data_IF_998723131265
#
_entry.id   IF_998723131265
#
_cell.length_a   1.000
_cell.length_b   1.000
_cell.length_c   1.000
_cell.angle_alpha   90.00
_cell.angle_beta   90.00
_cell.angle_gamma   90.00
#
_symmetry.space_group_name_H-M   'P 1'
#
loop_
_entity.id
_entity.type
_entity.pdbx_description
1 polymer ?
#
# COMPACT_ATOMS: atom_id res chain seq x y z
N UNK A 1 14.02 -1.52 9.09
CA UNK A 1 13.66 -2.02 10.22
C UNK A 1 12.16 -2.11 9.73
N UNK A 2 11.71 -3.56 10.79
CA UNK A 2 10.19 -3.99 10.41
C UNK A 2 9.43 -3.70 11.49
N UNK A 3 8.34 -3.32 11.77
CA UNK A 3 7.54 -2.86 13.39
C UNK A 3 6.48 -3.35 13.47
N UNK A 4 6.01 -4.00 13.75
CA UNK A 4 4.41 -4.65 14.04
C UNK A 4 3.88 -3.62 15.62
N UNK A 5 2.62 -2.94 15.06
CA UNK A 5 1.77 -2.60 16.38
C UNK A 5 0.65 -3.52 16.34
N UNK A 6 0.43 -4.30 17.24
CA UNK A 6 -0.39 -5.01 17.37
C UNK A 6 -1.39 -5.12 18.59
N UNK A 7 -2.58 -4.81 18.62
CA UNK A 7 -3.76 -4.74 19.69
C UNK A 7 -5.08 -4.59 19.66
N UNK A 8 -5.73 -5.02 20.43
CA UNK A 8 -7.48 -4.84 20.23
C UNK A 8 -7.76 -3.75 19.45
N UNK A 9 -8.96 -3.99 18.56
CA UNK A 9 -10.01 -2.70 18.16
C UNK A 9 -10.11 -1.84 19.47
N UNK A 10 -9.65 -0.42 19.29
CA UNK A 10 -9.71 0.41 20.08
C UNK A 10 -8.18 0.96 20.59
N UNK A 11 -7.52 -0.14 20.93
CA UNK A 11 -6.13 -0.11 21.30
C UNK A 11 -5.19 0.78 21.15
N UNK A 12 -5.65 1.86 20.46
CA UNK A 12 -4.64 3.12 19.64
C UNK A 12 -3.68 2.92 18.72
N UNK A 13 -3.76 1.80 17.70
CA UNK A 13 -2.90 1.25 17.29
C UNK A 13 -2.82 2.38 16.08
N UNK A 14 -3.60 2.51 15.21
CA UNK A 14 -3.92 3.83 14.25
C UNK A 14 -3.26 5.13 14.83
N UNK A 15 -3.33 5.78 16.03
CA UNK A 15 -2.80 6.59 16.87
C UNK A 15 -1.64 6.65 17.41
N UNK A 16 -0.79 5.50 17.41
CA UNK A 16 0.51 5.16 17.00
C UNK A 16 1.23 5.51 16.59
N UNK A 17 0.22 5.05 14.97
CA UNK A 17 0.94 4.91 13.53
C UNK A 17 1.26 6.75 13.46
N UNK A 18 -0.25 7.44 13.57
CA UNK A 18 -0.52 9.05 13.83
C UNK A 18 0.99 9.76 14.39
N UNK A 19 0.82 9.05 15.81
CA UNK A 19 2.14 9.85 16.90
C UNK A 19 3.79 9.48 15.78
N UNK A 20 3.76 8.67 15.58
CA UNK A 20 5.22 8.27 14.56
C UNK A 20 5.57 9.23 13.64
N UNK A 21 4.40 9.03 12.54
CA UNK A 21 4.30 10.11 11.58
C UNK A 21 4.78 11.49 11.74
N UNK A 22 3.95 12.10 12.82
CA UNK A 22 4.19 13.33 13.31
C UNK A 22 5.50 13.91 13.58
N UNK A 23 5.95 12.41 14.32
CA UNK A 23 7.25 12.89 15.27
C UNK A 23 8.36 13.11 14.00
N UNK A 24 8.40 11.65 13.09
CA UNK A 24 8.85 11.97 11.80
C UNK A 24 9.02 13.20 10.88
N UNK A 25 7.97 14.15 10.78
CA UNK A 25 7.70 14.89 10.29
C UNK A 25 8.40 16.38 11.16
N UNK A 26 8.25 16.24 12.52
CA UNK A 26 8.98 16.99 13.17
C UNK A 26 10.58 16.85 13.51
N UNK A 27 10.99 16.24 13.12
CA UNK A 27 12.52 15.80 13.05
C UNK A 27 13.82 17.50 12.49
N UNK A 28 14.56 17.41 13.03
CA UNK A 28 15.56 18.58 12.82
C UNK A 28 15.24 18.58 11.22
N UNK A 29 15.33 20.00 10.90
CA UNK A 29 15.55 20.07 9.15
C UNK A 29 16.69 19.50 8.42
N UNK A 30 17.45 19.04 8.59
CA UNK A 30 18.56 18.09 8.31
C UNK A 30 18.43 17.14 8.14
N UNK A 31 17.34 16.46 8.84
CA UNK A 31 17.29 15.41 9.57
C UNK A 31 15.83 14.95 8.20
N UNK A 32 15.16 15.85 8.18
CA UNK A 32 13.41 15.54 7.53
C UNK A 32 13.86 15.60 6.47
N UNK A 33 14.42 16.57 5.60
CA UNK A 33 14.83 17.03 4.49
C UNK A 33 15.57 15.36 3.96
N UNK A 34 15.42 14.82 4.04
CA UNK A 34 16.02 13.22 3.69
C UNK A 34 15.09 11.91 4.19
N UNK A 35 14.08 12.26 4.77
CA UNK A 35 12.97 11.36 5.45
C UNK A 35 11.58 11.64 4.59
N UNK A 36 11.17 10.84 4.43
CA UNK A 36 9.65 10.87 4.10
C UNK A 36 8.92 9.84 4.14
N UNK A 37 7.48 9.83 4.68
CA UNK A 37 6.48 9.16 5.14
C UNK A 37 5.36 8.44 4.48
N UNK A 38 4.73 7.68 4.01
CA UNK A 38 3.60 7.09 3.36
C UNK A 38 2.80 6.29 4.77
N UNK A 39 1.65 6.43 4.59
CA UNK A 39 0.29 5.82 5.66
C UNK A 39 -0.42 5.40 4.10
N UNK A 40 -0.82 4.32 4.28
CA UNK A 40 -1.65 3.53 3.70
C UNK A 40 -3.43 3.31 4.77
N UNK A 41 -4.12 4.24 4.43
CA UNK A 41 -5.19 4.57 5.28
C UNK A 41 -6.52 3.58 4.71
N UNK A 42 -6.38 2.48 5.32
CA UNK A 42 -7.61 1.48 5.17
C UNK A 42 -9.31 1.65 5.75
N UNK A 43 -9.11 2.84 6.54
CA UNK A 43 -10.41 3.04 7.26
C UNK A 43 -10.35 4.68 7.05
N UNK A 44 -10.00 5.29 6.65
CA UNK A 44 -9.87 7.05 6.10
C UNK A 44 -10.18 7.75 6.95
N UNK A 45 -9.48 7.71 8.33
CA UNK A 45 -9.05 8.77 9.24
C UNK A 45 -7.73 9.32 9.76
N UNK A 46 -6.81 9.53 8.82
CA UNK A 46 -5.08 9.94 8.88
C UNK A 46 -5.24 11.46 8.08
N UNK A 47 -6.39 11.55 7.55
CA UNK A 47 -6.53 12.52 6.98
C UNK A 47 -7.07 13.81 7.99
N UNK A 48 -6.90 13.78 9.20
CA UNK A 48 -7.33 14.53 10.01
C UNK A 48 -6.08 14.92 10.78
N UNK A 49 -5.54 14.27 10.75
CA UNK A 49 -3.72 14.42 10.98
C UNK A 49 -3.16 16.16 10.10
N UNK A 50 -3.85 16.77 9.23
CA UNK A 50 -3.34 17.57 8.56
C UNK A 50 -3.61 18.70 9.63
N UNK A 51 -4.87 18.55 10.21
CA UNK A 51 -5.15 20.17 11.08
C UNK A 51 -4.70 19.75 12.44
N UNK A 52 -4.60 21.27 13.01
CA UNK A 52 -4.41 20.97 14.36
C UNK A 52 -4.86 20.36 15.58
N UNK A 53 -4.77 19.57 16.38
CA UNK A 53 -5.57 18.74 17.92
C UNK A 53 -5.99 19.71 18.40
N UNK A 54 -6.92 20.37 18.30
CA UNK A 54 -8.02 21.50 19.11
C UNK A 54 -8.37 21.14 20.14
N UNK A 55 -8.97 19.34 20.09
CA UNK A 55 -9.95 18.73 20.77
C UNK A 55 -8.83 17.94 22.37
N UNK A 56 -7.81 17.76 22.10
CA UNK A 56 -7.08 17.41 23.03
C UNK A 56 -5.78 18.63 23.49
N UNK A 57 -6.50 20.02 22.89
CA UNK A 57 -5.10 21.04 23.86
C UNK A 57 -4.94 21.20 25.14
N UNK A 58 -5.62 20.88 26.18
CA UNK A 58 -5.09 20.75 27.50
C UNK A 58 -4.23 19.98 27.83
N UNK A 59 -4.59 18.75 27.07
CA UNK A 59 -3.40 17.25 27.97
C UNK A 59 -1.94 17.55 26.94
N UNK A 60 -2.36 18.45 25.37
CA UNK A 60 -0.87 18.88 25.18
C UNK A 60 -0.09 19.64 25.77
N UNK A 61 -0.91 20.52 27.01
CA UNK A 61 -0.23 21.78 27.43
C UNK A 61 0.36 20.78 28.40
N UNK A 62 -0.57 20.33 29.35
CA UNK A 62 0.21 19.41 30.34
C UNK A 62 1.60 18.71 29.74
N UNK A 63 2.23 18.61 29.24
CA UNK A 63 3.17 17.78 28.30
C UNK A 63 4.36 18.53 27.79
N UNK A 64 4.22 20.35 27.75
CA UNK A 64 4.64 21.11 27.62
C UNK A 64 4.32 21.20 25.68
N UNK A 65 3.83 20.61 24.86
CA UNK A 65 3.45 20.35 23.61
C UNK A 65 2.42 21.44 23.08
N UNK A 66 2.32 21.71 21.90
CA UNK A 66 1.82 22.90 21.14
C UNK A 66 0.91 22.47 20.00
N UNK A 67 -0.28 22.32 20.01
CA UNK A 67 -1.12 22.43 18.50
C UNK A 67 -0.81 22.86 17.26
N UNK A 68 -0.78 22.50 16.41
CA UNK A 68 -0.09 22.63 14.93
C UNK A 68 -0.56 21.48 14.20
N UNK A 69 -0.64 22.24 13.06
CA UNK A 69 -1.03 21.72 11.47
C UNK A 69 0.18 20.75 10.89
N UNK A 70 -0.20 19.79 10.70
CA UNK A 70 1.36 18.91 10.20
C UNK A 70 1.12 18.31 8.79
N UNK A 71 2.60 18.80 7.91
CA UNK A 71 2.73 18.67 6.62
C UNK A 71 2.36 17.02 6.00
N UNK A 72 1.18 17.44 5.80
CA UNK A 72 0.38 15.58 5.51
C UNK A 72 -0.65 16.47 3.92
N UNK A 73 -0.03 15.35 3.15
CA UNK A 73 -0.54 15.25 1.72
C UNK A 73 -1.60 14.14 1.38
N UNK A 74 -2.77 14.41 1.54
CA UNK A 74 -4.19 13.58 1.19
C UNK A 74 -4.09 12.85 -0.52
N UNK A 75 -3.95 11.70 -0.83
CA UNK A 75 -4.31 10.87 -2.25
C UNK A 75 -5.22 9.73 -1.72
N UNK A 76 -6.27 10.19 -3.25
CA UNK A 76 -7.58 9.66 -2.71
C UNK A 76 -7.24 8.94 -4.68
N UNK A 77 -7.79 7.80 -4.70
CA UNK A 77 -7.86 7.35 -6.08
C UNK A 77 -8.82 7.93 -6.58
N UNK A 78 -8.23 8.49 -8.05
CA UNK A 78 -8.62 9.23 -9.59
C UNK A 78 -9.85 9.15 -9.57
N UNK A 79 -10.74 8.44 -9.76
CA UNK A 79 -12.17 7.88 -10.04
C UNK A 79 -13.49 8.33 -8.91
N UNK A 80 -13.04 8.30 -7.64
CA UNK A 80 -13.17 8.66 -6.58
C UNK A 80 -13.25 10.53 -6.50
N UNK A 81 -12.33 11.00 -6.57
CA UNK A 81 -11.42 12.57 -6.38
C UNK A 81 -12.30 13.34 -6.58
N UNK A 82 -13.49 13.44 -6.89
CA UNK A 82 -14.59 14.49 -7.40
C UNK A 82 -15.69 14.17 -6.37
N UNK A 83 -16.20 12.48 -5.95
CA UNK A 83 -17.08 12.45 -4.81
C UNK A 83 -16.67 12.71 -3.45
N UNK A 84 -15.31 12.54 -3.52
CA UNK A 84 -14.25 13.28 -2.16
C UNK A 84 -14.25 14.92 -2.02
N UNK A 85 -14.27 15.48 -3.27
CA UNK A 85 -15.04 16.99 -2.97
C UNK A 85 -15.68 17.26 -2.78
N UNK A 86 -17.31 16.57 -3.44
CA UNK A 86 -18.50 17.09 -3.21
C UNK A 86 -18.80 16.63 -1.75
N UNK A 87 -18.30 15.24 -1.36
CA UNK A 87 -18.45 15.07 0.47
C UNK A 87 -18.06 16.08 1.54
N UNK A 88 -16.86 17.25 1.12
CA UNK A 88 -16.04 18.17 1.61
C UNK A 88 -14.63 16.69 2.49
N UNK A 89 -14.44 15.87 1.56
CA UNK A 89 -13.53 15.05 2.39
C UNK A 89 -12.14 15.86 1.81
N UNK A 90 -11.19 16.34 2.61
CA UNK A 90 -9.76 16.68 2.36
C UNK A 90 -8.46 16.06 1.62
N UNK A 91 -8.64 16.23 -0.01
CA UNK A 91 -8.14 15.91 -0.65
C UNK A 91 -7.07 16.47 -1.20
N UNK A 92 -5.72 16.34 -1.36
CA UNK A 92 -4.46 17.33 -2.14
C UNK A 92 -4.61 16.32 -3.32
N UNK A 93 -4.70 15.46 -3.92
CA UNK A 93 -3.64 14.57 -5.41
C UNK A 93 -4.79 13.65 -5.51
N UNK A 94 -4.57 13.45 -6.74
CA UNK A 94 -5.39 11.97 -7.63
C UNK A 94 -4.42 11.07 -7.68
N UNK A 95 -4.54 10.01 -7.14
CA UNK A 95 -3.56 8.37 -7.48
C UNK A 95 -4.59 7.50 -8.07
N UNK A 96 -3.18 7.47 -9.11
CA UNK A 96 -4.01 6.62 -10.80
C UNK A 96 -2.86 6.10 -10.93
N UNK A 97 -2.97 4.34 -11.08
CA UNK A 97 -2.39 3.49 -11.87
C UNK A 97 -2.03 3.65 -12.93
N UNK A 98 -0.78 3.12 -13.31
CA UNK A 98 -0.62 2.48 -14.80
C UNK A 98 -0.59 1.22 -14.99
N UNK A 99 -2.09 0.19 -15.67
CA UNK A 99 -1.88 -0.76 -16.17
C UNK A 99 -0.39 -1.61 -17.17
N UNK A 100 0.18 -0.58 -17.25
CA UNK A 100 1.20 -1.31 -18.37
C UNK A 100 2.57 -1.54 -17.32
N UNK A 101 2.49 -0.57 -16.12
CA UNK A 101 3.80 -0.75 -14.63
C UNK A 101 3.53 -1.97 -14.18
N UNK A 102 2.41 -2.56 -14.16
CA UNK A 102 2.47 -3.84 -13.39
C UNK A 102 2.61 -5.18 -13.53
N UNK A 103 2.92 -5.63 -13.11
CA UNK A 103 3.45 -7.41 -13.42
C UNK A 103 2.35 -8.65 -13.67
N UNK A 104 3.17 -9.43 -13.87
CA UNK A 104 1.82 -10.54 -14.01
C UNK A 104 1.70 -10.83 -12.55
N UNK A 105 2.61 -11.12 -11.72
CA UNK A 105 2.29 -11.48 -10.08
C UNK A 105 1.09 -10.27 -9.43
N UNK A 106 0.72 -8.91 -9.71
CA UNK A 106 0.34 -8.12 -9.16
C UNK A 106 -1.10 -8.46 -9.81
N UNK A 107 -1.54 -8.80 -11.04
CA UNK A 107 -2.84 -9.55 -11.88
C UNK A 107 -3.71 -10.72 -11.05
N UNK A 108 -2.77 -11.80 -10.59
CA UNK A 108 -2.41 -12.79 -10.32
C UNK A 108 -3.34 -12.88 -8.86
N UNK A 109 -2.13 -12.64 -7.95
CA UNK A 109 -2.41 -11.74 -6.41
C UNK A 109 -3.99 -10.96 -6.42
N UNK A 110 -4.34 -10.02 -6.89
CA UNK A 110 -5.40 -9.29 -7.17
C UNK A 110 -6.71 -9.93 -7.47
N UNK A 111 -6.43 -10.92 -8.58
CA UNK A 111 -7.51 -11.62 -8.98
C UNK A 111 -7.75 -13.35 -8.12
N UNK A 112 -6.91 -13.75 -7.18
CA UNK A 112 -6.55 -14.36 -6.18
C UNK A 112 -6.68 -16.23 -7.26
N UNK A 113 -5.41 -15.99 -8.05
CA UNK A 113 -5.11 -16.77 -9.49
C UNK A 113 -3.67 -17.65 -8.88
N UNK A 114 -3.84 -18.87 -9.43
CA UNK A 114 -2.73 -19.78 -9.02
C UNK A 114 -2.14 -19.41 -10.85
N UNK A 115 -0.58 -19.63 -10.42
CA UNK A 115 0.11 -19.14 -11.68
C UNK A 115 -0.20 -20.43 -12.72
N UNK A 116 -0.39 -21.65 -12.08
CA UNK A 116 -0.63 -22.55 -13.33
C UNK A 116 -2.12 -22.74 -13.82
N UNK A 117 -2.76 -22.11 -13.30
CA UNK A 117 -4.21 -22.04 -13.60
C UNK A 117 -4.47 -21.29 -15.29
N UNK A 118 -5.13 -22.11 -16.23
CA UNK A 118 -5.11 -21.85 -17.80
C UNK A 118 -5.54 -20.01 -18.55
N UNK A 119 -6.68 -19.70 -17.28
CA UNK A 119 -6.55 -17.91 -16.75
C UNK A 119 -5.63 -17.34 -16.63
N UNK A 120 -4.79 -17.63 -15.75
CA UNK A 120 -3.02 -17.30 -15.64
C UNK A 120 -2.27 -16.99 -16.69
N UNK A 121 -2.37 -18.28 -17.29
CA UNK A 121 -1.08 -18.31 -18.49
C UNK A 121 -1.77 -17.36 -19.60
N UNK A 122 -3.37 -17.14 -19.65
CA UNK A 122 -3.73 -16.53 -20.89
C UNK A 122 -3.36 -14.92 -20.46
N UNK A 123 -3.64 -14.93 -19.35
CA UNK A 123 -3.39 -13.93 -18.58
C UNK A 123 -2.22 -13.20 -19.16
N UNK A 124 -0.71 -14.08 -18.44
CA UNK A 124 0.19 -13.47 -18.96
C UNK A 124 0.95 -13.49 -20.40
N UNK A 125 0.32 -14.12 -21.02
CA UNK A 125 -0.18 -14.39 -23.06
C UNK A 125 -0.11 -13.24 -22.96
N UNK A 126 -1.17 -12.58 -22.86
CA UNK A 126 -1.76 -11.47 -23.26
C UNK A 126 -0.83 -10.24 -22.83
N UNK A 127 -0.31 -10.30 -21.51
CA UNK A 127 0.47 -9.39 -21.22
C UNK A 127 1.80 -8.75 -21.49
N UNK A 128 2.29 -10.11 -21.75
CA UNK A 128 3.62 -10.29 -22.33
C UNK A 128 3.53 -9.68 -23.50
N UNK A 129 2.70 -10.00 -24.81
CA UNK A 129 2.35 -9.39 -26.12
C UNK A 129 2.37 -8.30 -25.93
N UNK A 130 1.51 -7.71 -25.05
CA UNK A 130 1.46 -6.32 -25.03
C UNK A 130 2.87 -5.50 -24.90
N UNK A 131 3.54 -5.79 -23.31
CA UNK A 131 4.42 -5.35 -23.35
C UNK A 131 5.69 -4.80 -24.42
N UNK A 132 5.50 -6.44 -25.43
CA UNK A 132 6.74 -6.27 -26.89
C UNK A 132 5.86 -4.93 -27.81
N UNK A 133 4.54 -5.19 -27.79
CA UNK A 133 3.86 -4.30 -29.06
C UNK A 133 3.85 -2.41 -28.57
N UNK A 134 3.54 -2.64 -27.47
CA UNK A 134 3.28 -0.92 -26.80
C UNK A 134 3.95 -0.85 -25.37
N UNK A 135 4.90 -0.18 -25.74
CA UNK A 135 5.50 0.87 -24.34
C UNK A 135 4.57 1.49 -23.12
N UNK A 136 3.23 1.73 -23.60
CA UNK A 136 1.88 1.84 -22.14
C UNK A 136 0.71 1.47 -23.00
N UNK A 137 -0.49 1.18 -22.62
CA UNK A 137 -1.52 0.30 -22.19
C UNK A 137 -2.06 0.17 -21.17
N UNK A 138 -3.38 0.37 -21.15
CA UNK A 138 -4.34 0.55 -20.48
C UNK A 138 -5.10 -0.89 -20.67
N UNK A 139 -5.91 -0.91 -19.51
CA UNK A 139 -7.18 -2.37 -19.25
C UNK A 139 -8.07 -2.35 -20.34
N UNK A 140 -8.48 -1.43 -21.17
CA UNK A 140 -9.12 -1.33 -22.35
C UNK A 140 -8.37 -2.28 -23.18
N UNK A 141 -7.11 -1.63 -23.32
CA UNK A 141 -6.20 -2.50 -24.14
C UNK A 141 -6.23 -3.99 -24.25
N UNK A 142 -5.74 -4.49 -23.23
CA UNK A 142 -5.76 -5.39 -22.42
C UNK A 142 -7.42 -6.36 -23.02
N UNK A 143 -8.36 -5.87 -22.63
CA UNK A 143 -9.27 -6.47 -22.76
C UNK A 143 -9.81 -7.03 -24.13
N UNK A 144 -9.39 -5.78 -25.34
CA UNK A 144 -9.22 -6.08 -26.46
C UNK A 144 -8.42 -7.24 -27.47
N UNK A 145 -7.43 -7.27 -26.41
CA UNK A 145 -6.03 -8.08 -26.43
C UNK A 145 -6.82 -9.67 -26.23
N UNK A 146 -7.52 -9.79 -25.35
CA UNK A 146 -7.90 -10.77 -24.91
C UNK A 146 -9.09 -11.62 -25.78
N UNK A 147 -9.98 -10.43 -26.29
CA UNK A 147 -11.10 -11.02 -27.12
C UNK A 147 -10.28 -11.50 -28.68
N UNK A 148 -9.37 -11.58 -28.82
CA UNK A 148 -8.76 -11.54 -30.03
C UNK A 148 -7.35 -12.56 -29.99
N UNK A 149 -7.73 -13.57 -29.13
CA UNK A 149 -6.68 -14.46 -28.55
C UNK A 149 -7.77 -15.60 -29.55
N UNK A 150 -6.92 -16.54 -30.62
CA UNK A 150 -7.08 -17.56 -31.46
C UNK A 150 -6.58 -18.71 -30.56
N UNK A 151 -7.38 -19.57 -30.89
CA UNK A 151 -7.06 -21.15 -29.95
C UNK A 151 -7.43 -21.19 -28.83
N UNK A 152 -7.84 -20.40 -28.02
CA UNK A 152 -8.57 -20.29 -26.47
C UNK A 152 -10.29 -20.59 -26.89
N UNK A 153 -10.49 -21.28 -25.37
CA UNK A 153 -12.08 -21.53 -25.57
C UNK A 153 -12.77 -20.07 -24.76
N UNK A 154 -14.14 -20.43 -25.56
CA UNK A 154 -14.86 -18.46 -25.53
C UNK A 154 -14.63 -18.59 -23.88
N UNK A 155 -15.66 -19.64 -23.25
CA UNK A 155 -15.15 -19.73 -21.42
C UNK A 155 -14.26 -19.10 -20.95
N UNK A 156 -12.80 -19.37 -21.41
CA UNK A 156 -11.82 -19.13 -20.96
C UNK A 156 -11.68 -17.34 -21.39
N UNK A 157 -11.88 -16.83 -22.36
CA UNK A 157 -11.64 -15.45 -22.94
C UNK A 157 -12.98 -14.29 -21.93
N UNK A 158 -14.04 -15.26 -21.90
CA UNK A 158 -15.41 -14.48 -21.10
C UNK A 158 -14.39 -14.20 -19.97
N UNK A 159 -14.11 -15.56 -18.92
CA UNK A 159 -13.41 -15.16 -17.86
C UNK A 159 -12.61 -14.34 -17.62
N UNK A 160 -11.39 -14.25 -18.58
CA UNK A 160 -10.72 -13.29 -17.99
C UNK A 160 -10.94 -11.73 -18.75
N UNK A 161 -11.93 -11.75 -19.28
CA UNK A 161 -12.37 -10.58 -20.25
C UNK A 161 -12.89 -9.91 -18.70
N UNK A 162 -13.93 -11.19 -18.12
CA UNK A 162 -15.09 -10.08 -16.94
C UNK A 162 -13.88 -10.08 -16.00
N UNK A 163 -12.34 -10.25 -15.41
CA UNK A 163 -11.77 -10.12 -14.59
C UNK A 163 -11.33 -8.82 -14.53
N UNK A 164 -10.99 -8.02 -16.09
CA UNK A 164 -10.32 -7.00 -16.37
C UNK A 164 -11.30 -6.00 -16.49
N UNK A 165 -12.52 -6.25 -16.68
CA UNK A 165 -13.85 -5.24 -16.95
C UNK A 165 -13.93 -5.22 -15.71
N UNK A 166 -14.05 -6.41 -15.02
CA UNK A 166 -14.50 -5.50 -12.79
C UNK A 166 -13.25 -5.20 -12.28
N UNK A 167 -11.94 -4.78 -12.64
CA UNK A 167 -10.55 -4.44 -12.69
C UNK A 167 -10.84 -2.39 -13.16
N UNK A 168 -11.78 -2.42 -14.46
CA UNK A 168 -12.27 -0.93 -14.75
C UNK A 168 -13.22 -0.30 -13.94
N UNK A 169 -13.82 -0.78 -13.28
CA UNK A 169 -14.83 -0.76 -12.52
C UNK A 169 -14.45 -0.11 -11.10
N UNK A 170 -12.82 -0.43 -10.48
CA UNK A 170 -12.26 -0.17 -9.53
C UNK A 170 -11.22 1.47 -9.41
N UNK A 171 -12.08 2.10 -10.65
CA UNK A 171 -11.64 3.36 -10.80
C UNK A 171 -10.36 4.15 -10.10
N UNK A 172 -9.61 2.99 -10.75
CA UNK A 172 -7.84 3.01 -9.57
C UNK A 172 -6.89 3.01 -10.75
N UNK A 173 -6.90 2.42 -12.05
CA UNK A 173 -6.50 3.19 -13.31
C UNK A 173 -6.53 4.19 -13.83
N UNK A 174 -5.49 4.61 -14.16
CA UNK A 174 -5.25 5.57 -15.00
C UNK A 174 -5.74 5.44 -16.89
N UNK A 175 -6.70 6.50 -16.97
CA UNK A 175 -7.94 5.76 -18.46
C UNK A 175 -6.68 6.13 -19.61
N UNK A 176 -7.03 5.98 -20.80
CA UNK A 176 -5.75 5.99 -21.92
C UNK A 176 -5.97 7.35 -22.39
N UNK A 177 -4.57 8.08 -22.07
CA UNK A 177 -4.23 9.14 -22.24
C UNK A 177 -3.84 9.75 -21.23
N UNK A 178 -3.92 9.23 -20.10
CA UNK A 178 -4.25 10.00 -18.89
C UNK A 178 -2.58 9.67 -18.31
N UNK A 179 -2.17 10.38 -17.63
CA UNK A 179 -0.87 10.00 -16.76
C UNK A 179 -1.14 9.26 -15.54
N UNK A 180 -0.53 8.17 -15.05
CA UNK A 180 -0.87 7.94 -13.82
C UNK A 180 0.71 8.37 -13.02
N UNK A 181 0.44 8.14 -11.65
CA UNK A 181 0.83 8.71 -10.67
C UNK A 181 1.90 8.83 -10.38
N UNK A 182 3.09 9.46 -10.65
CA UNK A 182 4.58 9.24 -10.15
C UNK A 182 5.07 8.59 -8.63
N UNK A 183 5.64 7.59 -8.60
CA UNK A 183 6.31 7.52 -7.07
C UNK A 183 6.66 8.68 -6.59
N UNK A 184 7.60 9.69 -7.16
CA UNK A 184 8.26 11.03 -6.80
C UNK A 184 7.24 11.98 -6.56
N UNK A 185 6.15 12.00 -6.90
CA UNK A 185 5.04 12.91 -6.81
C UNK A 185 4.35 12.52 -5.62
N UNK A 186 4.21 10.84 -5.02
CA UNK A 186 3.57 10.35 -3.62
C UNK A 186 5.08 10.89 -2.80
N UNK A 187 5.57 10.77 -2.97
CA UNK A 187 6.84 11.07 -1.91
C UNK A 187 7.34 12.49 -1.55
N UNK A 188 7.57 13.01 -0.63
CA UNK A 188 7.76 14.13 -0.80
C UNK A 188 8.83 14.33 1.00
N UNK A 189 9.97 14.91 0.72
CA UNK A 189 10.49 15.07 1.51
C UNK A 189 9.68 15.72 3.05
N UNK A 190 10.05 15.24 4.33
CA UNK A 190 9.66 15.87 5.63
C UNK A 190 8.13 16.15 5.33
N UNK A 191 7.61 15.55 4.53
CA UNK A 191 6.15 15.61 4.68
C UNK A 191 5.81 13.80 5.05
N UNK A 192 4.25 13.92 4.84
CA UNK A 192 3.58 12.84 5.31
C UNK A 192 2.72 12.51 4.44
N UNK A 193 2.53 12.19 2.80
CA UNK A 193 1.51 11.31 2.16
C UNK A 193 0.65 10.34 3.06
N UNK A 194 -0.62 10.72 2.58
CA UNK A 194 -2.08 9.50 3.28
C UNK A 194 -2.52 9.08 2.05
N UNK A 195 -2.35 7.57 1.50
CA UNK A 195 -3.33 6.98 0.38
C UNK A 195 -4.15 6.44 1.16
N UNK A 196 -5.74 7.53 0.72
CA UNK A 196 -6.89 6.60 1.36
C UNK A 196 -7.35 5.89 0.41
N UNK A 197 -7.69 4.46 0.77
CA UNK A 197 -7.81 3.04 0.57
C UNK A 197 -9.07 2.84 0.63
N UNK A 198 -9.69 4.02 1.90
CA UNK A 198 -11.41 3.65 2.24
C UNK A 198 -12.39 3.58 2.10
N UNK A 199 -12.21 3.47 0.32
CA UNK A 199 -13.20 3.73 -0.67
C UNK A 199 -13.47 2.57 -1.02
N UNK A 200 -12.54 1.57 -0.76
CA UNK A 200 -12.48 -0.17 -1.24
C UNK A 200 -12.81 -0.95 -0.52
N UNK A 201 -13.22 -1.57 -0.02
CA UNK A 201 -14.13 -2.72 1.08
C UNK A 201 -12.97 -3.55 1.51
N UNK A 202 -12.64 -4.04 2.81
CA UNK A 202 -11.82 -5.08 2.64
C UNK A 202 -12.43 -6.43 3.44
N UNK A 203 -13.55 -6.65 2.55
CA UNK A 203 -14.51 -7.94 2.19
C UNK A 203 -14.74 -7.78 0.75
N UNK A 204 -14.18 -7.66 -0.06
CA UNK A 204 -14.76 -7.65 -1.70
C UNK A 204 -13.83 -8.87 -2.05
N UNK A 205 -14.41 -9.30 -3.00
CA UNK A 205 -13.72 -10.45 -4.07
C UNK A 205 -12.56 -10.13 -4.77
N UNK A 206 -12.44 -8.88 -4.87
CA UNK A 206 -10.47 -8.55 -5.47
C UNK A 206 -10.23 -7.59 -3.82
N UNK A 207 -8.86 -7.65 -3.65
CA UNK A 207 -8.17 -7.26 -2.98
C UNK A 207 -7.26 -5.29 -3.31
N UNK A 208 -8.44 -4.75 -3.86
CA UNK A 208 -7.94 -3.74 -5.00
C UNK A 208 -6.51 -3.03 -4.01
N UNK A 209 -7.16 -3.29 -2.77
CA UNK A 209 -6.34 -2.17 -1.09
C UNK A 209 -4.67 -3.02 -1.40
N UNK A 210 -4.89 -4.53 -1.76
CA UNK A 210 -3.35 -4.96 -1.65
C UNK A 210 -2.81 -4.91 -2.39
N UNK A 211 -3.45 -5.00 -4.32
CA UNK A 211 -2.76 -4.38 -5.06
C UNK A 211 -2.04 -3.30 -5.36
N UNK A 212 -2.72 -1.88 -4.42
CA UNK A 212 -2.15 -0.55 -4.49
C UNK A 212 -1.27 -0.80 -3.55
N UNK A 213 -1.69 -1.25 -2.42
CA UNK A 213 -0.28 -1.46 -1.35
C UNK A 213 1.45 -2.15 -2.15
N UNK A 214 1.00 -2.83 -2.69
CA UNK A 214 2.06 -3.98 -2.91
C UNK A 214 2.59 -3.23 -4.29
N UNK A 215 2.01 -3.14 -5.45
CA UNK A 215 2.43 -1.71 -6.42
C UNK A 215 3.14 -0.97 -5.95
N UNK A 216 3.01 0.04 -4.86
CA UNK A 216 3.39 1.17 -4.60
C UNK A 216 4.75 0.78 -3.75
N UNK A 217 4.66 -0.25 -3.14
CA UNK A 217 5.91 -0.57 -2.38
C UNK A 217 7.17 -1.06 -3.08
N UNK A 218 6.26 -2.25 -4.03
CA UNK A 218 7.46 -2.48 -5.19
C UNK A 218 8.03 -1.32 -5.64
N UNK A 219 7.83 -0.39 -6.27
CA UNK A 219 8.05 0.82 -6.90
C UNK A 219 8.79 1.80 -6.15
N UNK A 220 8.46 1.95 -4.60
CA UNK A 220 9.47 2.62 -3.74
C UNK A 220 10.38 1.92 -3.46
N UNK A 221 10.28 0.25 -3.28
CA UNK A 221 11.75 -0.58 -3.04
C UNK A 221 12.64 -0.72 -4.52
N UNK A 222 12.44 -0.42 -5.35
CA UNK A 222 13.04 -0.45 -6.73
C UNK A 222 13.78 0.73 -7.00
N UNK A 223 13.16 2.04 -6.69
CA UNK A 223 13.72 3.28 -6.89
C UNK A 223 14.71 3.49 -5.20
N UNK A 224 14.41 3.33 -4.72
CA UNK A 224 15.32 3.44 -3.29
C UNK A 224 16.60 2.40 -3.37
N UNK A 225 16.46 1.64 -3.79
CA UNK A 225 17.56 0.26 -4.59
C UNK A 225 18.64 1.19 -4.94
N UNK A 226 18.02 1.85 -6.29
CA UNK A 226 18.72 2.61 -7.28
C UNK A 226 19.56 3.94 -6.85
N UNK A 227 18.71 4.19 -6.08
CA UNK A 227 19.28 5.45 -5.13
C UNK A 227 20.23 5.29 -4.45
N UNK A 228 20.31 4.09 -3.64
CA UNK A 228 21.21 3.69 -2.63
C UNK A 228 22.56 3.83 -3.53
N UNK A 229 22.02 2.66 -4.69
CA UNK A 229 23.27 2.81 -5.67
C UNK A 229 24.25 4.00 -5.72
N UNK A 230 23.42 4.75 -6.83
CA UNK A 230 23.96 6.16 -6.89
C UNK A 230 24.56 6.95 -5.64
N UNK A 231 24.08 7.07 -4.54
CA UNK A 231 24.80 7.62 -3.48
C UNK A 231 26.08 6.73 -3.08
N UNK A 232 26.14 5.44 -3.17
CA UNK A 232 27.50 4.53 -2.66
C UNK A 232 28.39 5.10 -4.47
N UNK A 233 28.27 5.36 -4.79
CA UNK A 233 28.99 5.50 -6.39
C UNK A 233 29.66 6.63 -6.13
N UNK A 234 28.74 8.12 -5.76
CA UNK A 234 29.07 9.41 -5.17
C UNK A 234 30.00 9.58 -4.25
N UNK A 235 29.44 8.54 -3.11
CA UNK A 235 30.54 8.43 -1.88
C UNK A 235 32.13 8.19 -2.13
N UNK A 236 32.19 6.74 -3.33
CA UNK A 236 33.38 6.35 -3.69
C UNK A 236 34.10 7.60 -4.84
N UNK A 237 33.46 8.17 -5.19
CA UNK A 237 34.08 9.12 -6.29
C UNK A 237 34.87 10.37 -5.91
N UNK A 238 34.18 10.73 -4.91
CA UNK A 238 34.62 12.16 -4.08
C UNK A 238 34.71 11.71 -2.48
N UNK A 239 35.15 10.31 -1.81
CA UNK A 239 35.78 10.48 -0.54
C UNK A 239 34.62 10.59 0.44
N UNK A 240 35.54 10.72 1.61
CA UNK A 240 34.39 10.44 3.21
C UNK A 240 33.77 12.25 3.02
N UNK A 241 34.35 13.15 2.16
CA UNK A 241 33.82 14.48 2.09
C UNK A 241 32.58 14.38 1.39
N UNK A 242 31.87 13.62 0.63
CA UNK A 242 31.03 14.05 -0.17
C UNK A 242 29.39 13.58 0.99
N UNK A 243 29.40 12.68 2.00
CA UNK A 243 28.65 12.75 2.67
C UNK A 243 28.14 14.18 3.95
N UNK A 244 29.23 14.94 3.89
CA UNK A 244 29.35 16.19 4.54
C UNK A 244 28.86 17.31 3.54
N UNK A 245 29.41 16.92 2.45
CA UNK A 245 28.59 17.89 0.86
C UNK A 245 27.49 17.81 0.96
N UNK A 246 26.85 17.00 0.47
CA UNK A 246 25.42 17.06 0.05
C UNK A 246 24.34 16.08 1.39
N UNK A 247 23.58 17.44 1.86
CA UNK A 247 23.32 17.04 2.95
C UNK A 247 21.62 16.68 2.40
N UNK A 248 21.09 16.49 1.04
CA UNK A 248 19.79 16.23 0.84
C UNK A 248 19.60 15.09 -0.49
N UNK A 249 18.96 13.87 0.29
CA UNK A 249 19.06 12.90 -1.12
C UNK A 249 18.02 13.28 -2.13
N UNK A 250 18.48 12.51 -3.31
CA UNK A 250 17.22 12.82 -4.35
C UNK A 250 16.08 11.97 -3.96
N UNK A 251 16.17 10.59 -3.66
CA UNK A 251 15.25 9.95 -3.22
C UNK A 251 14.92 9.44 -1.75
N UNK A 252 14.64 10.16 -0.82
CA UNK A 252 14.28 10.43 0.72
C UNK A 252 14.42 9.08 1.29
N UNK A 253 14.78 8.65 2.60
CA UNK A 253 14.09 6.74 3.34
C UNK A 253 12.67 7.03 3.63
N UNK A 254 12.01 6.39 2.81
CA UNK A 254 11.02 6.24 3.01
C UNK A 254 10.10 5.52 4.40
N UNK A 255 9.12 5.49 5.53
CA UNK A 255 8.79 5.21 6.07
C UNK A 255 7.63 4.85 5.30
N UNK A 256 7.04 3.52 5.64
CA UNK A 256 5.73 2.88 5.31
C UNK A 256 5.03 2.31 6.49
N UNK A 257 3.42 3.02 6.60
CA UNK A 257 2.69 2.43 7.30
C UNK A 257 1.77 1.97 7.04
N UNK A 258 0.98 0.85 7.26
CA UNK A 258 -0.17 -0.22 6.67
C UNK A 258 -0.66 -0.46 7.78
N UNK A 259 -2.07 0.73 7.72
CA UNK A 259 -2.90 0.52 8.66
C UNK A 259 -4.18 -0.86 8.52
N UNK A 260 -4.12 -1.70 9.59
CA UNK A 260 -5.38 -2.25 9.46
C UNK A 260 -4.63 -3.94 8.34
N UNK A 261 -3.37 -3.59 8.57
CA UNK A 261 -2.38 -5.10 6.94
C UNK A 261 -2.92 -6.05 7.33
N UNK A 262 -3.39 -6.36 8.56
CA UNK A 262 -4.49 -8.11 8.53
C UNK A 262 -5.50 -8.44 8.27
N UNK A 263 -5.24 -8.88 7.07
CA UNK A 263 -6.85 -9.01 6.64
C UNK A 263 -7.70 -10.27 7.12
N UNK A 264 -8.86 -10.36 7.24
CA UNK A 264 -9.62 -11.46 7.18
C UNK A 264 -9.05 -12.69 6.84
N UNK A 265 -8.58 -13.30 5.62
CA UNK A 265 -8.40 -14.09 5.12
C UNK A 265 -6.72 -14.33 5.22
N UNK A 266 -6.01 -13.50 6.12
CA UNK A 266 -4.65 -13.98 7.07
C UNK A 266 -4.84 -15.32 7.68
N UNK A 267 -3.38 -16.08 6.91
CA UNK A 267 -3.81 -17.87 7.48
C UNK A 267 -3.19 -17.53 8.40
N UNK A 268 -3.37 -18.28 10.08
CA UNK A 268 -2.79 -18.03 11.03
C UNK A 268 -2.96 -19.89 11.18
N UNK A 269 -1.42 -20.52 11.86
CA UNK A 269 -1.65 -21.63 11.57
C UNK A 269 -2.13 -22.09 13.31
N UNK A 270 -3.05 -22.94 13.29
CA UNK A 270 -3.56 -23.54 14.68
C UNK A 270 -3.20 -25.08 14.45
N UNK A 271 -3.25 -25.57 15.88
CA UNK A 271 -2.95 -26.94 15.99
C UNK A 271 -3.28 -27.78 15.06
N UNK A 272 -4.77 -27.74 14.61
CA UNK A 272 -5.63 -28.29 13.09
C UNK A 272 -5.02 -27.83 11.84
N UNK A 273 -5.13 -26.76 11.92
CA UNK A 273 -4.62 -25.99 10.32
C UNK A 273 -4.26 -25.14 10.15
N UNK A 274 -3.75 -24.68 8.85
CA UNK A 274 -4.01 -23.12 8.60
C UNK A 274 -5.41 -22.63 8.21
N UNK A 275 -5.72 -21.82 9.51
CA UNK A 275 -6.99 -21.44 9.42
C UNK A 275 -7.23 -19.57 9.28
N UNK A 276 -8.38 -19.13 8.36
CA UNK A 276 -8.20 -17.76 8.40
C UNK A 276 -8.39 -17.01 9.55
N UNK A 277 -7.97 -15.84 9.85
CA UNK A 277 -8.05 -15.25 10.94
C UNK A 277 -9.03 -14.67 11.61
N UNK A 278 -10.27 -14.82 10.51
CA UNK A 278 -12.04 -14.18 10.63
C UNK A 278 -12.41 -15.34 10.77
N UNK A 279 -11.87 -16.47 10.71
CA UNK A 279 -12.71 -17.85 11.41
C UNK A 279 -12.66 -17.85 12.42
N UNK A 280 -11.14 -18.53 13.02
CA UNK A 280 -10.84 -17.67 14.09
C UNK A 280 -11.86 -16.78 15.18
N UNK A 281 -11.48 -15.37 15.05
CA UNK A 281 -12.49 -14.41 15.39
C UNK A 281 -13.37 -14.79 15.80
N UNK A 282 -14.14 -15.56 14.57
CA UNK A 282 -15.92 -15.36 14.77
C UNK A 282 -16.11 -16.82 16.06
N UNK A 283 -15.31 -17.84 15.80
CA UNK A 283 -15.52 -18.74 16.35
C UNK A 283 -14.61 -18.75 18.01
N UNK A 284 -13.85 -17.69 18.47
CA UNK A 284 -13.47 -17.26 19.75
C UNK A 284 -14.55 -16.14 20.38
N UNK A 285 -15.14 -15.41 19.34
CA UNK A 285 -16.50 -14.82 19.90
C UNK A 285 -17.58 -15.92 20.35
N UNK A 286 -17.64 -16.85 19.49
CA UNK A 286 -18.54 -18.38 20.14
C UNK A 286 -18.38 -18.65 21.57
N UNK A 287 -16.91 -18.52 21.88
CA UNK A 287 -16.06 -19.07 23.50
C UNK A 287 -15.36 -20.18 23.08
N UNK A 288 -15.30 -20.80 22.08
CA UNK A 288 -13.96 -22.02 20.99
C UNK A 288 -12.67 -21.30 21.77
N UNK A 289 -11.98 -21.84 22.27
CA UNK A 289 -10.59 -21.89 22.47
C UNK A 289 -9.67 -22.48 21.55
N UNK A 290 -8.67 -21.81 21.22
CA UNK A 290 -7.82 -21.84 19.75
C UNK A 290 -6.03 -22.02 20.66
N UNK A 291 -5.56 -23.22 20.19
CA UNK A 291 -4.11 -23.28 20.22
C UNK A 291 -3.54 -22.71 18.91
N UNK A 292 -2.78 -21.63 19.07
CA UNK A 292 -1.90 -21.07 17.79
C UNK A 292 -0.51 -21.54 18.25
N UNK A 293 0.41 -21.53 16.71
CA UNK A 293 1.56 -22.38 16.49
C UNK A 293 2.18 -20.49 17.02
N UNK A 294 2.89 -20.84 17.65
CA UNK A 294 4.32 -19.52 17.69
C UNK A 294 5.16 -20.15 18.60
N UNK A 295 6.33 -18.77 18.87
CA UNK A 295 7.62 -19.44 19.18
C UNK A 295 7.37 -18.74 20.59
N UNK A 296 7.93 -19.62 21.61
CA UNK A 296 8.40 -19.08 23.12
C UNK A 296 10.18 -18.71 22.98
N UNK A 297 10.10 -17.73 23.69
CA UNK A 297 11.59 -17.02 23.63
C UNK A 297 12.02 -17.80 24.95
N UNK A 298 10.94 -18.01 26.20
CA UNK A 298 11.62 -18.75 27.21
C UNK A 298 12.32 -20.12 26.98
N UNK A 299 11.54 -20.76 26.31
CA UNK A 299 12.07 -22.00 25.87
C UNK A 299 12.73 -22.54 24.77
N UNK A 300 12.94 -21.18 24.04
CA UNK A 300 13.51 -21.21 22.55
C UNK A 300 12.90 -22.50 21.34
N UNK A 301 11.90 -22.67 21.67
CA UNK A 301 10.78 -23.19 20.89
C UNK A 301 9.59 -23.33 20.63
N UNK A 302 9.34 -24.02 19.22
CA UNK A 302 8.24 -23.68 18.89
C UNK A 302 6.98 -24.22 19.24
N UNK A 303 5.39 -24.07 19.78
CA UNK A 303 4.84 -24.66 20.35
C UNK A 303 3.34 -24.68 20.26
N UNK A 304 2.42 -24.63 20.67
CA UNK A 304 0.96 -25.01 20.79
C UNK A 304 0.85 -23.94 21.72
N UNK A 305 0.09 -22.61 21.79
CA UNK A 305 -0.10 -21.92 23.12
C UNK A 305 -2.03 -21.65 22.62
N UNK A 306 -2.32 -21.35 24.18
CA UNK A 306 -3.53 -21.47 24.19
C UNK A 306 -4.20 -19.44 24.08
#
# INVERSE_FOLDING_TARGET
>A
HVVLIAGKRGSGKSYTIGVIAEELADLETEVKKNIATLIFDTMGIFWTMKYKNEKEKLLLSEWKLKSRNLPVKIWAPYGYFEEYEKRQIPVDGKFALKASELEIEDWLLTFDLKITDTISVLIERVLTKLKEEKEDYGIEDIIERIKKQDGETKETINAVSALFEAALSWKVFAKKGQKGTKINELIEAGKTSVMDLSVYSSVGAFNVRALVIGFISRKLFNERMLARKKEEMQAVQHGVDYLSFKQEREMPLVWIFIDECLTGGTEIITDKAHTPIQDIVKRFENGEKFKVFGFDKESDSYGHYD
#
